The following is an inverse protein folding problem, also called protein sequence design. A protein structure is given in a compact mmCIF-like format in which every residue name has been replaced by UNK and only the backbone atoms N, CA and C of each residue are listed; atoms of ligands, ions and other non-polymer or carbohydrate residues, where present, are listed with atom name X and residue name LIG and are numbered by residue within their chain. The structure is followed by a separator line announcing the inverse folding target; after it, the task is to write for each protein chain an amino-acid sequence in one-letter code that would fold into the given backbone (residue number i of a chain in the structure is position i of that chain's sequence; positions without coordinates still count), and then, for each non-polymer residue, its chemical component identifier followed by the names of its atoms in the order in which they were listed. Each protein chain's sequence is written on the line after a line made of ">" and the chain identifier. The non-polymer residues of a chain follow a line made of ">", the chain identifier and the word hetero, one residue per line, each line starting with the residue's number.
data_IF_028935543193
#
_entry.id   IF_028935543193
#
_cell.length_a   1.000
_cell.length_b   1.000
_cell.length_c   1.000
_cell.angle_alpha   90.00
_cell.angle_beta   90.00
_cell.angle_gamma   90.00
#
_symmetry.space_group_name_H-M   'P 1'
#
loop_
_entity.id
_entity.type
_entity.pdbx_description
1 polymer ?
#
# COMPACT_ATOMS: atom_id res chain seq x y z
N UNK A 1 1.47 -8.59 -13.60
CA UNK A 1 0.93 -7.19 -13.36
C UNK A 1 1.57 -6.21 -12.89
N UNK A 2 1.58 -4.84 -13.16
CA UNK A 2 1.76 -3.68 -12.79
C UNK A 2 1.11 -2.95 -11.94
N UNK A 3 1.56 -2.42 -11.18
CA UNK A 3 1.17 -1.20 -9.95
C UNK A 3 1.30 -0.41 -10.29
N UNK A 4 0.45 1.05 -10.79
CA UNK A 4 0.87 2.42 -10.77
C UNK A 4 0.67 3.18 -9.34
N UNK A 5 1.41 3.77 -9.04
CA UNK A 5 1.67 4.90 -7.67
C UNK A 5 0.17 5.45 -7.34
N UNK A 6 -0.75 5.53 -8.86
CA UNK A 6 -1.92 6.45 -8.73
C UNK A 6 -2.04 7.86 -8.22
N UNK A 7 -0.78 8.50 -7.61
CA UNK A 7 -0.65 9.32 -7.32
C UNK A 7 0.23 10.57 -8.30
N UNK A 8 -0.40 11.47 -8.86
CA UNK A 8 0.05 12.24 -10.02
C UNK A 8 0.80 13.11 -9.82
N UNK A 9 1.32 13.68 -8.08
CA UNK A 9 2.56 13.96 -7.83
C UNK A 9 4.06 13.29 -7.53
N UNK A 10 3.48 11.68 -7.93
CA UNK A 10 4.55 10.91 -7.72
C UNK A 10 4.29 9.60 -8.51
N UNK A 11 4.56 9.79 -10.47
CA UNK A 11 4.18 8.90 -11.28
C UNK A 11 5.18 7.53 -11.26
N UNK A 12 4.43 6.79 -11.61
CA UNK A 12 5.85 5.28 -11.72
C UNK A 12 4.62 4.25 -11.61
N UNK A 13 5.75 3.19 -12.16
CA UNK A 13 4.63 1.71 -11.57
C UNK A 13 5.96 0.60 -11.38
N UNK A 14 5.64 -0.48 -10.93
CA UNK A 14 6.44 -1.65 -10.67
C UNK A 14 5.97 -3.02 -10.93
N UNK A 15 6.68 -3.90 -10.71
CA UNK A 15 5.63 -5.52 -10.79
C UNK A 15 5.48 -5.60 -9.40
N UNK A 16 4.19 -6.77 -9.68
CA UNK A 16 4.01 -7.15 -9.07
C UNK A 16 3.17 -8.40 -9.24
N UNK A 17 3.25 -9.42 -8.41
CA UNK A 17 3.27 -10.70 -8.47
C UNK A 17 1.62 -11.38 -7.47
N UNK A 18 0.27 -11.38 -8.14
CA UNK A 18 -0.86 -11.86 -7.58
C UNK A 18 -0.79 -13.55 -7.85
N UNK A 19 -0.48 -13.70 -6.37
CA UNK A 19 -0.61 -15.33 -5.96
C UNK A 19 -1.73 -15.93 -5.32
N UNK A 20 -2.64 -15.25 -5.15
CA UNK A 20 -3.95 -15.46 -4.36
C UNK A 20 -4.83 -14.53 -4.77
N UNK A 21 -6.18 -14.62 -5.04
CA UNK A 21 -7.60 -14.23 -4.99
C UNK A 21 -8.43 -14.98 -4.70
N UNK A 22 -9.20 -14.52 -3.60
CA UNK A 22 -10.44 -15.28 -3.07
C UNK A 22 -11.48 -13.68 -3.67
N UNK A 23 -12.83 -13.90 -3.73
CA UNK A 23 -13.32 -12.59 -4.50
C UNK A 23 -13.87 -12.48 -2.99
N UNK A 24 -14.27 -10.60 -2.57
CA UNK A 24 -14.30 -10.57 -1.43
C UNK A 24 -13.88 -10.74 -0.37
N UNK A 25 -12.87 -11.37 -0.13
CA UNK A 25 -12.14 -11.94 1.09
C UNK A 25 -10.56 -12.07 1.29
N UNK A 26 -9.97 -12.40 0.41
CA UNK A 26 -8.85 -11.64 0.63
C UNK A 26 -7.86 -11.67 -0.84
N UNK A 27 -6.68 -10.99 -1.23
CA UNK A 27 -5.74 -10.84 -1.95
C UNK A 27 -4.39 -10.93 -1.29
N UNK A 28 -3.21 -11.64 -2.42
CA UNK A 28 -1.95 -11.80 -1.55
C UNK A 28 -1.48 -11.82 -2.67
N UNK A 29 -0.10 -10.91 -2.59
CA UNK A 29 0.83 -10.55 -3.57
C UNK A 29 1.89 -10.39 -2.88
N UNK A 30 2.67 -10.85 -4.05
CA UNK A 30 4.13 -10.38 -3.67
C UNK A 30 4.86 -9.38 -4.95
N UNK A 31 6.05 -8.78 -3.78
CA UNK A 31 6.44 -7.60 -4.83
C UNK A 31 7.93 -7.52 -4.42
N UNK A 32 9.21 -6.99 -4.51
CA UNK A 32 10.00 -6.48 -4.78
C UNK A 32 10.13 -5.10 -3.73
N UNK A 33 9.80 -5.34 -2.42
CA UNK A 33 9.93 -4.37 -1.15
C UNK A 33 11.22 -3.99 -0.18
N UNK A 34 11.83 -5.67 -0.12
CA UNK A 34 13.23 -5.19 -0.22
C UNK A 34 14.29 -5.28 -0.95
N UNK A 35 15.47 -4.86 -0.67
CA UNK A 35 16.26 -5.10 -1.61
C UNK A 35 16.89 -5.89 -2.25
N UNK A 36 16.87 -6.94 -3.22
CA UNK A 36 16.95 -8.17 -4.06
C UNK A 36 16.10 -9.31 -3.15
N UNK A 37 14.97 -8.52 -3.04
CA UNK A 37 14.23 -10.10 -2.14
C UNK A 37 12.72 -9.57 -2.40
N UNK A 38 11.84 -10.52 -2.13
CA UNK A 38 10.11 -9.82 -2.19
C UNK A 38 9.43 -10.06 -0.79
N UNK A 39 8.96 -9.73 -0.80
CA UNK A 39 7.69 -9.56 0.76
C UNK A 39 6.79 -9.70 0.07
N UNK A 40 5.22 -9.89 1.21
CA UNK A 40 4.33 -10.92 0.93
C UNK A 40 3.65 -9.98 1.60
N UNK A 41 2.33 -9.24 1.11
CA UNK A 41 1.30 -8.43 1.22
C UNK A 41 0.07 -9.26 1.30
N UNK A 42 -0.66 -9.28 2.19
CA UNK A 42 -2.25 -10.25 2.13
C UNK A 42 -2.75 -8.63 2.36
N UNK A 43 -3.78 -8.73 1.50
CA UNK A 43 -4.89 -7.89 1.99
C UNK A 43 -6.22 -8.82 2.43
N UNK A 44 -6.95 -8.30 3.35
CA UNK A 44 -7.91 -8.72 4.23
C UNK A 44 -8.88 -8.06 4.12
N UNK A 45 -10.40 -8.72 3.66
CA UNK A 45 -11.71 -7.82 3.63
C UNK A 45 -12.55 -8.76 4.59
N UNK A 46 -13.26 -7.59 5.70
CA UNK A 46 -13.97 -8.48 6.75
C UNK A 46 -15.24 -7.89 6.61
N UNK A 47 -16.55 -8.48 6.21
CA UNK A 47 -17.86 -7.70 6.75
C UNK A 47 -18.25 -7.86 8.01
N UNK A 48 -18.31 -6.08 8.16
CA UNK A 48 -19.00 -6.02 9.71
C UNK A 48 -20.31 -5.70 10.05
N UNK A 49 -20.97 -5.93 8.93
CA UNK A 49 -22.36 -5.58 8.80
C UNK A 49 -22.92 -5.74 7.56
N UNK A 50 -24.02 -4.87 7.47
CA UNK A 50 -24.82 -4.92 6.06
C UNK A 50 -24.01 -3.88 4.98
N UNK A 51 -23.43 -2.70 5.49
CA UNK A 51 -22.74 -1.93 4.67
C UNK A 51 -21.25 -1.16 5.05
N UNK A 52 -21.00 -2.39 6.23
CA UNK A 52 -19.35 -2.24 6.47
C UNK A 52 -18.60 -2.93 6.44
N UNK A 53 -17.12 -2.52 5.72
CA UNK A 53 -16.40 -3.52 5.67
C UNK A 53 -14.71 -3.08 6.36
N UNK A 54 -14.27 -4.25 7.13
CA UNK A 54 -12.94 -4.18 7.34
C UNK A 54 -11.85 -4.34 6.91
N UNK A 55 -10.86 -3.48 6.21
CA UNK A 55 -9.61 -4.25 5.59
C UNK A 55 -8.55 -3.48 6.67
N UNK A 56 -7.69 -4.88 6.17
CA UNK A 56 -6.86 -5.51 6.57
C UNK A 56 -5.53 -5.23 5.70
N UNK A 57 -4.21 -5.14 6.04
CA UNK A 57 -2.99 -5.24 5.08
C UNK A 57 -2.35 -5.32 6.00
N UNK A 58 -1.18 -6.56 5.72
CA UNK A 58 -0.18 -7.07 6.29
C UNK A 58 1.08 -7.02 5.43
N UNK A 59 2.03 -7.25 5.64
CA UNK A 59 3.61 -7.45 4.66
C UNK A 59 4.38 -7.72 5.82
N UNK A 60 4.56 -9.11 5.38
CA UNK A 60 5.92 -10.05 6.05
C UNK A 60 6.67 -10.48 4.55
N UNK A 61 7.88 -11.08 5.91
CA UNK A 61 9.31 -11.39 4.80
C UNK A 61 10.34 -10.51 4.92
N UNK A 62 10.01 -9.99 5.65
CA UNK A 62 10.85 -8.57 5.78
C UNK A 62 12.70 -9.51 6.56
N UNK A 63 13.69 -9.19 5.86
CA UNK A 63 15.04 -9.80 6.43
C UNK A 63 15.67 -8.71 8.05
N UNK A 64 16.00 -9.17 8.45
CA UNK A 64 16.73 -8.98 10.06
C UNK A 64 17.89 -8.03 9.60
N UNK A 65 17.29 -6.65 9.53
CA UNK A 65 17.94 -5.74 9.61
C UNK A 65 18.12 -4.31 10.22
N UNK A 66 18.27 -3.29 10.13
CA UNK A 66 18.04 -1.92 10.65
C UNK A 66 17.25 -1.39 9.55
N UNK A 67 18.16 -1.77 8.16
CA UNK A 67 17.93 -1.08 7.09
C UNK A 67 16.66 -1.58 6.65
N UNK A 68 16.00 -3.17 6.93
CA UNK A 68 15.26 -3.86 6.59
C UNK A 68 13.69 -3.35 7.19
N UNK A 69 13.89 -3.13 8.76
CA UNK A 69 13.00 -2.44 9.42
C UNK A 69 12.67 -1.11 9.12
N UNK A 70 13.29 -0.17 8.78
CA UNK A 70 13.33 0.98 8.41
C UNK A 70 12.48 1.01 7.13
N UNK A 71 12.51 -0.15 6.26
CA UNK A 71 12.06 0.07 5.13
C UNK A 71 10.07 -0.80 5.62
N UNK A 72 10.38 -1.60 6.30
CA UNK A 72 9.02 -1.88 6.88
C UNK A 72 7.97 -0.71 6.82
N UNK A 73 8.49 0.03 7.94
CA UNK A 73 7.76 1.15 8.50
C UNK A 73 7.85 1.99 7.77
N UNK A 74 8.55 2.15 6.61
CA UNK A 74 8.14 3.02 5.48
C UNK A 74 6.96 2.77 4.57
N UNK A 75 6.57 1.10 4.26
CA UNK A 75 5.83 0.90 3.81
C UNK A 75 4.38 0.69 4.90
N UNK A 76 4.43 0.37 5.96
CA UNK A 76 3.56 0.55 6.84
C UNK A 76 2.73 1.93 7.24
N UNK A 77 3.35 3.31 7.11
CA UNK A 77 2.79 4.16 6.53
C UNK A 77 2.11 4.48 5.48
N UNK A 78 2.71 3.71 4.12
CA UNK A 78 2.43 3.98 3.06
C UNK A 78 0.80 3.25 2.98
N UNK A 79 1.12 1.94 3.55
CA UNK A 79 -0.70 1.34 3.41
C UNK A 79 -1.58 1.91 4.33
N UNK A 80 -0.90 2.67 5.46
CA UNK A 80 -2.02 3.58 5.92
C UNK A 80 -2.65 4.39 5.19
N UNK A 81 -1.80 5.36 4.76
CA UNK A 81 -1.82 6.62 3.92
C UNK A 81 -3.07 6.03 2.64
N UNK A 82 -2.96 5.14 1.95
CA UNK A 82 -3.61 4.47 1.16
C UNK A 82 -4.75 3.66 1.32
N UNK A 83 -5.09 3.57 3.30
CA UNK A 83 -6.53 2.84 3.81
C UNK A 83 -7.22 3.99 3.77
N UNK A 84 -6.34 5.58 4.38
CA UNK A 84 -7.13 6.24 4.63
C UNK A 84 -7.68 7.46 3.55
N UNK A 85 -7.09 7.19 2.31
CA UNK A 85 -7.27 7.55 1.10
C UNK A 85 -8.60 6.93 0.74
N UNK A 86 -8.46 5.93 0.48
CA UNK A 86 -9.50 4.57 0.29
C UNK A 86 -10.79 5.21 0.98
N UNK A 87 -10.80 5.09 2.10
CA UNK A 87 -11.84 5.52 3.48
C UNK A 87 -12.99 6.67 2.84
N UNK A 88 -11.98 7.86 2.49
CA UNK A 88 -12.49 8.90 2.44
C UNK A 88 -13.16 9.15 0.77
N UNK A 89 -12.29 8.23 -0.06
CA UNK A 89 -13.15 8.09 -1.21
C UNK A 89 -14.16 7.03 -1.42
N UNK A 90 -14.20 6.20 -0.68
CA UNK A 90 -15.66 5.37 -0.37
C UNK A 90 -16.71 6.26 0.11
N UNK A 91 -16.72 6.94 1.31
CA UNK A 91 -17.48 7.68 2.48
C UNK A 91 -18.23 8.44 2.07
N UNK A 92 -17.15 9.61 1.38
CA UNK A 92 -17.35 10.62 0.87
C UNK A 92 -16.98 11.44 -0.31
N UNK A 93 -16.61 10.24 -1.05
CA UNK A 93 -16.26 11.00 -2.64
C UNK A 93 -15.65 11.54 -2.57
N UNK A 94 -14.46 11.81 -1.71
CA UNK A 94 -13.20 13.39 -1.68
C UNK A 94 -11.73 12.43 -2.18
N UNK A 95 -11.35 13.05 -3.36
CA UNK A 95 -9.58 12.41 -3.79
C UNK A 95 -8.63 13.20 -2.65
N UNK A 96 -8.19 12.30 -1.58
CA UNK A 96 -7.72 12.99 -0.86
C UNK A 96 -6.21 12.41 -1.20
N UNK A 97 -5.82 11.92 -2.24
CA UNK A 97 -4.75 11.24 -3.06
C UNK A 97 -3.74 12.61 -3.79
N UNK A 98 -4.82 13.55 -4.14
CA UNK A 98 -4.04 14.52 -5.44
C UNK A 98 -3.89 15.51 -4.13
N UNK A 99 -2.64 16.36 -4.74
CA UNK A 99 -1.74 17.06 -3.83
C UNK A 99 -1.59 16.40 -2.52
N UNK A 100 -1.88 14.94 -2.11
CA UNK A 100 -1.50 14.80 -0.77
C UNK A 100 0.08 14.89 -0.01
N UNK A 101 0.90 15.05 -1.28
CA UNK A 101 2.39 15.13 -0.71
C UNK A 101 2.54 16.42 -1.21
N UNK A 102 3.59 17.07 -0.49
CA UNK A 102 4.75 18.03 -0.57
C UNK A 102 5.62 17.96 -1.52
N UNK A 103 5.03 18.42 -2.78
CA UNK A 103 6.01 18.40 -4.68
C UNK A 103 7.07 19.14 -4.47
N UNK A 104 6.94 20.16 -3.24
CA UNK A 104 7.81 21.80 -3.87
C UNK A 104 9.41 21.09 -3.18
N UNK A 105 9.58 20.07 -2.48
CA UNK A 105 11.41 19.92 -2.51
C UNK A 105 11.49 18.86 -3.21
N UNK A 106 11.16 18.40 -4.37
CA UNK A 106 11.55 17.57 -5.49
C UNK A 106 11.55 16.15 -4.61
N UNK A 107 11.04 15.62 -3.72
CA UNK A 107 11.66 14.65 -2.87
C UNK A 107 10.00 13.58 -2.65
N UNK A 108 10.51 12.22 -2.81
CA UNK A 108 9.51 11.30 -2.98
C UNK A 108 9.09 11.36 -1.42
N UNK A 109 7.73 10.92 -0.87
CA UNK A 109 7.56 10.52 0.04
C UNK A 109 8.44 9.51 1.24
N UNK A 110 9.33 9.59 2.05
CA UNK A 110 10.46 8.85 2.82
C UNK A 110 11.12 8.71 2.28
N UNK A 111 11.55 9.58 1.20
CA UNK A 111 13.25 10.36 0.62
C UNK A 111 13.77 11.10 1.68
N UNK A 112 14.85 10.85 2.51
CA UNK A 112 15.60 12.18 2.83
C UNK A 112 17.14 11.94 2.51
#
# INVERSE_FOLDING_TARGET
>A
MRIATGFADFPGAFPVKVTKVEPNRRIVLEWEAGEGYDTRVEMEFESLGKDDTLVKISESGWRVSQKDLDRSYGNCMGWTQMLCCCKVWVEHGLNLREGFFDTRTGKPPGAE
#
